data_IF_428588327173
#
_entry.id   IF_428588327173
#
_cell.length_a   1.000
_cell.length_b   1.000
_cell.length_c   1.000
_cell.angle_alpha   90.00
_cell.angle_beta   90.00
_cell.angle_gamma   90.00
#
_symmetry.space_group_name_H-M   'P 1'
#
loop_
_entity.id
_entity.type
_entity.pdbx_description
1 polymer ?
#
# COMPACT_ATOMS: atom_id res chain seq x y z
N UNK A 1 6.43 -23.43 18.27
CA UNK A 1 6.72 -22.24 17.68
C UNK A 1 6.88 -21.86 19.59
N UNK A 2 7.79 -21.12 20.63
CA UNK A 2 7.78 -20.59 21.56
C UNK A 2 7.25 -19.12 21.14
N UNK A 3 6.22 -18.47 22.16
CA UNK A 3 5.65 -17.33 22.31
C UNK A 3 6.71 -16.59 22.55
N UNK A 4 6.38 -15.34 21.79
CA UNK A 4 7.37 -13.86 21.71
C UNK A 4 7.41 -13.42 23.24
N UNK A 5 8.18 -12.70 23.58
CA UNK A 5 8.25 -12.16 25.10
C UNK A 5 7.37 -11.14 25.10
N UNK A 6 7.02 -10.65 25.64
CA UNK A 6 5.19 -9.85 25.82
C UNK A 6 6.00 -8.13 26.10
N UNK A 7 7.40 -7.95 25.90
CA UNK A 7 7.44 -6.71 25.73
C UNK A 7 8.35 -5.74 24.15
N UNK A 8 8.65 -6.96 23.64
CA UNK A 8 8.56 -7.02 22.50
C UNK A 8 7.96 -6.78 20.41
N UNK A 9 7.85 -5.93 20.33
CA UNK A 9 7.39 -5.98 18.79
C UNK A 9 7.38 -7.50 17.84
N UNK A 10 6.78 -7.94 17.57
CA UNK A 10 6.88 -9.41 17.22
C UNK A 10 6.34 -8.91 15.88
N UNK A 11 7.18 -10.21 14.90
CA UNK A 11 7.49 -9.67 13.08
C UNK A 11 7.66 -10.76 12.42
N UNK A 12 6.66 -10.90 11.40
CA UNK A 12 6.85 -12.16 10.41
C UNK A 12 6.49 -11.71 9.12
N UNK A 13 7.20 -12.63 8.44
CA UNK A 13 7.03 -12.33 6.88
C UNK A 13 6.41 -13.61 6.08
N UNK A 14 5.32 -13.03 5.25
CA UNK A 14 4.89 -14.56 4.70
C UNK A 14 4.54 -13.86 3.28
N UNK A 15 4.45 -14.88 2.45
CA UNK A 15 4.07 -14.87 0.81
C UNK A 15 2.06 -14.84 1.31
N UNK A 16 1.50 -13.64 0.44
CA UNK A 16 0.35 -13.70 0.45
C UNK A 16 -0.20 -15.39 -0.74
N UNK A 17 -1.85 -15.58 -1.11
CA UNK A 17 -1.96 -15.94 -2.27
C UNK A 17 -1.48 -16.45 -3.45
N UNK A 18 -0.95 -15.21 -3.74
CA UNK A 18 0.23 -14.95 -5.26
C UNK A 18 1.36 -14.72 -5.25
N UNK A 19 1.92 -15.07 -4.30
CA UNK A 19 3.44 -14.64 -3.57
C UNK A 19 3.98 -13.64 -3.40
N UNK A 20 2.98 -12.47 -3.32
CA UNK A 20 4.05 -11.41 -2.73
C UNK A 20 4.10 -10.91 -1.36
N UNK A 21 5.27 -10.68 -1.21
CA UNK A 21 6.23 -11.05 0.07
C UNK A 21 5.07 -9.11 1.66
N UNK A 22 4.83 -10.48 2.16
CA UNK A 22 4.02 -9.12 3.22
C UNK A 22 5.38 -8.62 4.28
N UNK A 23 5.15 -7.97 5.23
CA UNK A 23 5.56 -7.68 6.76
C UNK A 23 4.61 -7.93 8.06
N UNK A 24 4.32 -8.51 8.63
CA UNK A 24 3.49 -8.46 9.98
C UNK A 24 4.22 -8.08 11.06
N UNK A 25 4.09 -6.73 11.40
CA UNK A 25 4.59 -6.18 12.57
C UNK A 25 3.41 -5.88 14.01
N UNK A 26 3.31 -6.63 15.11
CA UNK A 26 2.59 -6.54 16.08
C UNK A 26 2.99 -5.22 16.99
N UNK A 27 2.39 -4.49 18.02
CA UNK A 27 2.13 -3.25 18.41
C UNK A 27 3.45 -4.04 19.63
N UNK A 28 4.51 -3.55 19.96
CA UNK A 28 5.42 -3.00 21.32
C UNK A 28 4.47 -2.90 22.46
N UNK A 29 4.43 -3.03 23.63
CA UNK A 29 3.67 -2.89 24.71
C UNK A 29 4.27 -1.89 25.49
N UNK A 30 4.79 -0.99 24.82
CA UNK A 30 5.95 0.43 24.91
C UNK A 30 4.58 1.56 25.33
N UNK A 31 4.62 2.05 26.29
CA UNK A 31 3.22 3.09 26.45
C UNK A 31 3.42 4.43 25.10
N UNK A 32 2.30 4.07 24.18
CA UNK A 32 2.24 4.75 23.27
C UNK A 32 2.23 6.44 23.52
N UNK A 33 3.67 6.40 23.59
CA UNK A 33 4.03 8.18 23.18
C UNK A 33 2.80 8.27 22.22
N UNK A 34 2.25 8.89 22.40
CA UNK A 34 0.95 9.51 20.99
C UNK A 34 2.13 10.12 20.38
N UNK A 35 1.96 9.62 19.16
CA UNK A 35 2.88 9.95 17.92
C UNK A 35 1.75 10.94 17.57
N UNK A 36 1.47 12.04 18.12
CA UNK A 36 1.24 13.32 18.33
C UNK A 36 0.80 13.64 16.90
N UNK A 37 -0.11 14.45 16.17
CA UNK A 37 -0.48 14.61 14.98
C UNK A 37 0.62 15.51 14.44
N UNK A 38 1.56 14.82 13.73
CA UNK A 38 2.99 15.55 13.10
C UNK A 38 2.34 14.94 12.06
N UNK A 39 2.24 16.19 10.68
CA UNK A 39 1.81 16.02 8.98
C UNK A 39 3.29 14.84 9.11
N UNK A 40 2.59 13.97 8.47
CA UNK A 40 3.75 12.91 7.64
C UNK A 40 4.67 14.11 6.72
N UNK A 41 6.55 13.67 7.04
CA UNK A 41 6.88 14.25 6.60
C UNK A 41 7.64 13.07 5.44
N UNK A 42 8.37 14.20 4.20
CA UNK A 42 8.57 13.05 2.84
C UNK A 42 9.74 12.35 2.98
N UNK A 43 9.54 10.70 2.32
CA UNK A 43 9.66 9.60 2.68
C UNK A 43 9.26 8.58 3.55
N UNK A 44 8.18 9.38 4.35
CA UNK A 44 7.32 8.71 4.86
C UNK A 44 6.35 7.32 4.48
N UNK A 45 5.79 6.23 4.73
CA UNK A 45 4.81 5.63 3.88
C UNK A 45 3.45 6.44 3.95
N UNK A 46 3.15 6.04 2.74
CA UNK A 46 1.53 6.92 2.69
C UNK A 46 0.55 5.27 2.21
N UNK A 47 0.82 4.84 1.16
CA UNK A 47 -0.10 3.65 1.00
C UNK A 47 1.13 2.61 0.72
N UNK A 48 -0.05 1.59 0.28
CA UNK A 48 0.57 0.28 -0.70
C UNK A 48 -0.27 0.14 -1.86
N UNK A 49 0.08 -0.68 -2.71
CA UNK A 49 -0.40 -0.70 -4.16
C UNK A 49 -0.04 -2.76 -3.96
N UNK A 50 -1.27 -3.11 -4.78
CA UNK A 50 -0.86 -4.84 -5.09
C UNK A 50 -1.46 -4.84 -6.39
N UNK A 51 -0.59 -5.68 -7.19
CA UNK A 51 -1.19 -5.83 -8.12
C UNK A 51 -1.03 -7.50 -8.29
N UNK A 52 -2.58 -7.42 -9.30
CA UNK A 52 -2.99 -8.99 -8.79
C UNK A 52 -3.75 -9.66 -10.71
N UNK A 53 -3.48 -10.53 -11.01
CA UNK A 53 -4.03 -11.40 -12.54
C UNK A 53 -5.49 -12.14 -11.79
N UNK A 54 -5.64 -12.36 -10.18
CA UNK A 54 -6.91 -12.68 -9.64
C UNK A 54 -7.23 -12.08 -8.69
N UNK A 55 -8.67 -10.47 -9.23
CA UNK A 55 -8.64 -9.77 -8.17
C UNK A 55 -9.82 -10.58 -7.37
N UNK A 56 -10.47 -11.27 -7.75
CA UNK A 56 -11.45 -12.51 -6.75
C UNK A 56 -10.93 -12.80 -5.73
N UNK A 57 -9.73 -13.90 -6.27
CA UNK A 57 -9.23 -15.21 -5.13
C UNK A 57 -8.53 -14.08 -4.34
N UNK A 58 -7.79 -13.33 -4.75
CA UNK A 58 -6.51 -11.91 -3.51
C UNK A 58 -7.70 -11.01 -2.95
N UNK A 59 -8.75 -10.66 -3.29
CA UNK A 59 -9.65 -9.95 -1.96
C UNK A 59 -10.44 -11.41 -1.40
N UNK A 60 -10.71 -12.25 -1.59
CA UNK A 60 -11.40 -12.93 -0.68
C UNK A 60 -10.42 -13.83 0.45
N UNK A 61 -8.82 -13.74 0.06
CA UNK A 61 -7.71 -13.87 0.79
C UNK A 61 -7.75 -12.93 2.05
N UNK A 62 -7.44 -11.59 1.21
CA UNK A 62 -7.35 -10.92 2.66
C UNK A 62 -8.01 -10.31 3.32
N UNK A 63 -9.81 -10.68 3.07
CA UNK A 63 -10.75 -10.63 4.09
C UNK A 63 -10.64 -11.70 4.86
N UNK A 64 -10.40 -13.23 4.57
CA UNK A 64 -10.23 -13.90 5.26
C UNK A 64 -9.51 -14.08 5.98
N UNK A 65 -8.32 -13.61 5.50
CA UNK A 65 -6.76 -13.76 6.72
C UNK A 65 -6.79 -12.21 7.72
N UNK A 66 -7.40 -11.13 7.24
CA UNK A 66 -7.00 -10.29 8.02
C UNK A 66 -8.02 -9.37 7.75
N UNK A 67 -9.31 -9.34 7.68
CA UNK A 67 -10.51 -8.97 7.72
C UNK A 67 -10.76 -7.54 7.10
N UNK A 68 -9.60 -7.61 5.62
CA UNK A 68 -9.39 -6.63 5.06
C UNK A 68 -10.82 -6.42 3.86
N UNK A 69 -11.28 -5.25 3.91
CA UNK A 69 -12.32 -5.20 2.77
C UNK A 69 -11.46 -4.24 1.48
N UNK A 70 -12.07 -4.58 0.13
CA UNK A 70 -11.87 -3.96 -0.83
C UNK A 70 -13.38 -3.71 -1.48
N UNK A 71 -13.42 -1.98 -2.44
CA UNK A 71 -14.25 -1.66 -2.39
C UNK A 71 -13.79 -0.96 -3.89
N UNK A 72 -14.87 -1.57 -4.93
CA UNK A 72 -14.42 -0.99 -6.46
C UNK A 72 -14.21 0.64 -6.82
N UNK A 73 -13.48 1.57 -7.18
CA UNK A 73 -13.16 2.59 -8.00
C UNK A 73 -14.01 2.25 -8.54
N UNK A 74 -15.51 3.15 -8.65
CA UNK A 74 -16.23 3.31 -9.97
C UNK A 74 -15.85 4.37 -11.48
N UNK A 75 -14.79 5.07 -10.60
CA UNK A 75 -14.05 6.31 -11.64
C UNK A 75 -12.88 5.43 -12.37
N UNK A 76 -12.71 4.65 -11.92
CA UNK A 76 -11.00 3.80 -12.58
C UNK A 76 -11.58 3.19 -14.32
N UNK A 77 -10.86 3.62 -15.81
CA UNK A 77 -11.46 3.49 -17.03
C UNK A 77 -10.22 2.72 -17.50
N UNK A 78 -9.07 2.39 -17.04
CA UNK A 78 -8.17 1.61 -17.42
C UNK A 78 -8.25 0.26 -17.08
N UNK A 79 -8.45 0.25 -16.31
CA UNK A 79 -8.21 -1.18 -15.75
C UNK A 79 -9.00 -1.17 -14.10
N UNK A 80 -9.83 -2.34 -13.66
CA UNK A 80 -10.40 -1.98 -12.47
C UNK A 80 -9.34 -1.63 -11.10
N UNK A 81 -9.57 -0.85 -10.54
CA UNK A 81 -9.29 -0.32 -9.51
C UNK A 81 -10.11 -0.36 -8.02
N UNK A 82 -9.26 -1.25 -6.68
CA UNK A 82 -9.96 -1.39 -5.59
C UNK A 82 -9.61 -0.90 -4.48
N UNK A 83 -10.22 0.19 -4.01
CA UNK A 83 -9.26 0.87 -2.76
C UNK A 83 -9.44 -0.39 -1.50
N UNK A 84 -8.17 -0.70 -0.93
CA UNK A 84 -8.02 -1.43 0.10
C UNK A 84 -8.21 -0.67 1.57
N UNK A 85 -9.03 -1.43 2.39
CA UNK A 85 -9.11 -1.00 4.27
C UNK A 85 -9.01 -1.86 4.60
N UNK A 86 -7.84 -1.59 5.78
CA UNK A 86 -7.02 -2.25 7.13
C UNK A 86 -8.10 -1.51 8.57
N UNK A 87 -8.95 -0.89 8.26
CA UNK A 87 -9.51 0.11 8.77
C UNK A 87 -10.46 0.93 8.44
N UNK A 88 -11.20 2.25 9.16
CA UNK A 88 -12.75 3.01 8.45
C UNK A 88 -11.91 3.99 7.41
N UNK A 89 -10.66 3.65 7.18
CA UNK A 89 -10.13 4.91 5.88
C UNK A 89 -9.35 3.55 4.98
N UNK A 90 -9.44 4.23 3.63
CA UNK A 90 -9.03 3.35 2.87
C UNK A 90 -6.97 3.63 3.63
N UNK A 91 -6.17 2.60 2.88
CA UNK A 91 -4.91 2.57 3.19
C UNK A 91 -3.96 1.94 2.09
N UNK A 92 -4.70 1.60 0.76
CA UNK A 92 -3.74 1.05 0.07
C UNK A 92 -4.75 0.79 -1.09
N UNK A 93 -4.13 0.26 -2.20
CA UNK A 93 -5.00 0.03 -3.55
C UNK A 93 -4.73 -1.53 -4.00
N UNK A 94 -5.70 -1.81 -4.80
CA UNK A 94 -5.30 -2.96 -5.88
C UNK A 94 -5.46 -2.77 -7.53
N UNK A 95 -4.65 -2.78 -8.28
CA UNK A 95 -5.17 -3.43 -9.61
C UNK A 95 -5.34 -4.51 -9.95
N UNK A 96 -6.63 -4.79 -10.98
CA UNK A 96 -7.06 -5.65 -11.53
C UNK A 96 -6.11 -5.79 -12.89
N UNK A 97 -5.70 -6.75 -13.34
CA UNK A 97 -4.71 -7.25 -14.33
C UNK A 97 -5.22 -8.32 -14.58
N UNK A 98 -6.03 -9.14 -14.23
CA UNK A 98 -7.00 -10.23 -15.09
C UNK A 98 -7.14 -10.64 -16.16
N UNK A 99 -7.18 -9.52 -16.53
CA UNK A 99 -7.20 -9.32 -18.24
C UNK A 99 -5.79 -8.45 -19.00
N UNK A 100 -4.64 -8.44 -18.53
CA UNK A 100 -3.63 -7.54 -18.72
C UNK A 100 -2.53 -8.28 -19.24
N UNK A 101 -2.62 -9.10 -19.93
CA UNK A 101 -1.35 -9.83 -20.98
C UNK A 101 0.12 -9.94 -20.28
N UNK A 102 0.64 -10.42 -19.79
CA UNK A 102 2.26 -10.79 -19.27
C UNK A 102 2.32 -9.72 -18.14
N UNK A 103 1.11 -9.31 -17.37
CA UNK A 103 0.78 -9.07 -15.97
C UNK A 103 1.68 -9.20 -15.09
N UNK A 104 2.42 -8.95 -13.82
CA UNK A 104 2.84 -9.54 -12.95
C UNK A 104 2.64 -9.10 -11.61
N UNK A 105 2.67 -9.85 -10.65
CA UNK A 105 2.00 -10.05 -9.17
C UNK A 105 3.15 -8.99 -8.18
N UNK A 106 2.67 -7.87 -8.04
CA UNK A 106 3.42 -7.34 -6.83
C UNK A 106 2.21 -6.86 -5.61
N UNK A 107 3.45 -6.77 -4.68
CA UNK A 107 2.93 -5.45 -3.53
C UNK A 107 3.98 -4.44 -3.56
N UNK A 108 3.74 -3.33 -3.65
CA UNK A 108 4.41 -2.04 -3.99
C UNK A 108 4.22 -0.98 -3.00
N UNK A 109 5.18 -0.85 -1.59
CA UNK A 109 5.30 0.46 -1.00
C UNK A 109 4.87 1.82 -1.91
N UNK A 110 4.43 2.52 -1.28
CA UNK A 110 3.97 3.70 -2.02
C UNK A 110 4.58 4.87 -0.60
N UNK A 111 5.59 6.07 -0.83
CA UNK A 111 6.23 7.02 -0.38
C UNK A 111 5.56 8.45 -0.56
N UNK A 112 5.23 9.21 0.41
CA UNK A 112 5.38 10.63 0.07
C UNK A 112 6.74 11.32 -0.41
N UNK A 113 6.24 11.58 -1.47
CA UNK A 113 7.57 12.28 -2.33
C UNK A 113 7.52 13.95 -2.22
N UNK A 114 8.50 14.74 -1.99
CA UNK A 114 8.35 16.01 -1.66
C UNK A 114 8.34 17.16 -3.53
N UNK A 115 8.57 16.33 -3.99
CA UNK A 115 8.22 17.03 -5.31
C UNK A 115 8.59 15.19 -6.87
N UNK A 116 7.78 15.35 -7.21
CA UNK A 116 7.70 13.70 -8.21
C UNK A 116 8.43 14.00 -9.16
N UNK A 117 8.22 14.66 -10.00
CA UNK A 117 9.09 14.91 -11.47
C UNK A 117 10.71 15.41 -10.70
N UNK A 118 10.91 15.93 -10.06
CA UNK A 118 12.95 16.57 -9.85
C UNK A 118 13.16 14.76 -9.18
N UNK A 119 11.94 13.97 -8.57
CA UNK A 119 12.51 12.90 -7.21
C UNK A 119 12.79 11.69 -8.70
N UNK A 120 11.88 12.01 -9.57
CA UNK A 120 11.99 10.75 -10.94
C UNK A 120 13.38 11.05 -11.59
N UNK A 121 13.46 12.35 -11.96
CA UNK A 121 14.76 12.48 -12.58
C UNK A 121 15.94 12.54 -12.20
N UNK A 122 16.09 12.68 -10.81
CA UNK A 122 17.26 12.50 -10.12
C UNK A 122 17.36 10.85 -9.99
N UNK A 123 16.17 10.08 -9.85
CA UNK A 123 16.50 8.32 -10.22
C UNK A 123 16.99 8.07 -11.36
N UNK A 124 16.42 8.81 -12.58
CA UNK A 124 16.51 8.37 -13.88
C UNK A 124 18.23 8.86 -13.86
N UNK A 125 19.01 9.80 -13.67
CA UNK A 125 19.73 10.37 -13.53
C UNK A 125 21.34 9.19 -12.79
N UNK A 126 20.70 8.44 -12.17
CA UNK A 126 21.30 7.21 -11.48
C UNK A 126 21.34 5.58 -12.38
N UNK A 127 20.73 6.05 -13.39
CA UNK A 127 19.99 4.80 -13.99
C UNK A 127 19.22 3.80 -14.19
N UNK A 128 18.25 4.85 -13.34
CA UNK A 128 16.71 4.21 -13.10
C UNK A 128 15.70 4.00 -14.36
N UNK A 129 14.54 3.16 -14.28
CA UNK A 129 13.63 3.57 -15.31
C UNK A 129 12.57 3.93 -14.53
N UNK A 130 11.67 4.55 -15.52
CA UNK A 130 10.05 4.97 -14.99
C UNK A 130 8.94 3.51 -15.73
N UNK A 131 9.01 3.42 -14.87
CA UNK A 131 7.54 1.96 -15.28
C UNK A 131 6.05 2.73 -15.78
N UNK A 132 6.49 3.85 -15.15
CA UNK A 132 4.93 4.85 -15.06
C UNK A 132 4.94 6.38 -15.09
N UNK A 133 4.11 7.36 -15.31
CA UNK A 133 4.15 8.68 -15.16
C UNK A 133 5.32 9.63 -15.83
N UNK A 134 5.41 9.97 -14.38
CA UNK A 134 4.59 11.25 -13.98
C UNK A 134 3.32 11.32 -14.63
N UNK A 135 2.36 11.71 -13.68
CA UNK A 135 1.31 12.18 -13.85
C UNK A 135 0.37 13.03 -12.70
N UNK A 136 -0.69 13.27 -13.13
CA UNK A 136 -1.53 13.97 -12.46
C UNK A 136 -2.78 12.77 -11.67
N UNK A 137 -2.23 12.80 -10.39
CA UNK A 137 -3.39 11.59 -9.91
C UNK A 137 -4.89 12.13 -9.41
N UNK A 138 -5.57 11.32 -10.12
CA UNK A 138 -7.13 12.43 -9.81
C UNK A 138 -7.68 12.20 -7.99
N UNK A 139 -7.15 11.23 -7.81
CA UNK A 139 -7.83 11.01 -6.32
C UNK A 139 -6.70 11.53 -5.13
N UNK A 140 -4.82 12.53 -5.79
CA UNK A 140 -4.38 12.45 -4.91
C UNK A 140 -3.95 11.33 -3.44
N UNK A 141 -3.67 12.02 -2.31
CA UNK A 141 -3.07 11.33 -1.31
C UNK A 141 -4.51 10.69 -0.33
N UNK A 142 -5.48 10.79 -1.29
CA UNK A 142 -6.43 10.10 -0.47
C UNK A 142 -6.65 9.13 0.49
N UNK A 143 -5.90 8.28 0.11
CA UNK A 143 -5.59 7.04 0.81
C UNK A 143 -4.47 6.46 1.80
N UNK A 144 -4.01 7.96 1.99
CA UNK A 144 -3.19 7.79 3.00
C UNK A 144 -3.39 8.16 4.74
N UNK A 145 -4.71 8.55 4.99
CA UNK A 145 -5.42 8.97 6.00
C UNK A 145 -5.10 10.03 6.69
N UNK A 146 -3.93 11.01 5.35
CA UNK A 146 -3.91 12.52 5.63
C UNK A 146 -5.24 13.40 5.34
N UNK A 147 -6.18 13.31 6.32
CA UNK A 147 -7.34 14.36 6.30
C UNK A 147 -6.61 15.89 6.06
N UNK A 148 -6.99 16.71 5.39
CA UNK A 148 -6.99 17.67 5.56
C UNK A 148 -8.01 18.34 6.52
N UNK A 149 -7.37 18.73 7.21
CA UNK A 149 -7.98 19.79 8.96
C UNK A 149 -8.09 21.28 7.71
N UNK A 150 -9.53 21.25 7.29
CA UNK A 150 -9.75 22.57 7.25
C UNK A 150 -9.87 23.55 8.40
#
# INVERSE_FOLDING_TARGET
MAAPDRGQAVRARLADHRGNVLTLVSRTSAPETEQGGSRPQPGAFASFEIGTTDATATRAFYAQAFDWRSEQDPGSVSAPYYSIFTGPVPTGGMHDYSTVTDSAEFAMPTFLATDVPTDVSRAVSHGRTVEYGPEAAIYGLAFAGFGVVA
#
